data_IF_109972326557
#
_entry.id   IF_109972326557
#
_cell.length_a   1.000
_cell.length_b   1.000
_cell.length_c   1.000
_cell.angle_alpha   90.00
_cell.angle_beta   90.00
_cell.angle_gamma   90.00
#
_symmetry.space_group_name_H-M   'P 1'
#
loop_
_entity.id
_entity.type
_entity.pdbx_description
1 polymer ?
#
# COMPACT_ATOMS: atom_id res chain seq x y z
N UNK A 1 -8.96 8.33 15.33
CA UNK A 1 -9.46 8.42 14.04
C UNK A 1 -8.26 9.02 12.79
N UNK A 2 -7.62 9.97 13.22
CA UNK A 2 -7.19 10.75 11.89
C UNK A 2 -5.26 9.75 11.86
N UNK A 3 -4.94 9.36 12.98
CA UNK A 3 -3.97 8.80 13.07
C UNK A 3 -3.96 7.39 11.94
N UNK A 4 -5.12 6.36 12.20
CA UNK A 4 -5.10 5.02 11.47
C UNK A 4 -5.92 5.44 10.28
N UNK A 5 -6.15 6.90 9.88
CA UNK A 5 -6.05 7.24 8.20
C UNK A 5 -4.93 7.62 7.72
N UNK A 6 -3.71 8.09 8.10
CA UNK A 6 -2.65 7.97 8.23
C UNK A 6 -1.99 6.93 8.13
N UNK A 7 -2.15 5.55 9.03
CA UNK A 7 -1.64 4.29 8.36
C UNK A 7 -2.23 3.89 6.90
N UNK A 8 -3.21 3.96 6.84
CA UNK A 8 -4.01 3.51 5.13
C UNK A 8 -3.94 4.23 4.30
N UNK A 9 -3.77 5.45 4.66
CA UNK A 9 -2.77 6.62 2.94
C UNK A 9 -1.59 5.84 3.08
N UNK A 10 -0.63 5.51 4.14
CA UNK A 10 0.41 5.46 3.70
C UNK A 10 0.84 3.91 2.92
N UNK A 11 -0.30 3.07 3.18
CA UNK A 11 -0.57 1.50 2.92
C UNK A 11 -0.93 1.98 0.88
N UNK A 12 -1.47 2.64 1.20
CA UNK A 12 -2.13 3.16 -0.59
C UNK A 12 -0.79 3.88 -1.09
N UNK A 13 -0.14 4.64 -0.59
CA UNK A 13 1.03 4.95 -0.91
C UNK A 13 1.97 4.01 -1.51
N UNK A 14 2.08 3.23 -0.60
CA UNK A 14 3.24 2.16 -1.08
C UNK A 14 2.48 0.88 -2.15
N UNK A 15 1.27 0.91 -1.99
CA UNK A 15 0.42 -0.26 -2.70
C UNK A 15 0.76 0.40 -4.51
N UNK A 16 0.11 1.74 -4.36
CA UNK A 16 0.11 2.34 -5.80
C UNK A 16 1.11 2.56 -6.37
N UNK A 17 2.47 2.85 -5.74
CA UNK A 17 3.81 2.87 -5.88
C UNK A 17 4.74 1.43 -6.32
N UNK A 18 4.09 0.34 -5.88
CA UNK A 18 4.80 -0.97 -6.62
C UNK A 18 3.87 -1.51 -7.75
N UNK A 19 2.40 -0.99 -7.59
CA UNK A 19 1.44 -1.49 -8.71
C UNK A 19 2.33 -0.30 -10.07
N UNK A 20 3.14 0.77 -9.54
CA UNK A 20 3.74 1.71 -10.98
C UNK A 20 5.03 1.04 -11.31
N UNK A 21 5.62 0.30 -10.75
CA UNK A 21 7.08 -0.30 -10.97
C UNK A 21 7.05 -0.15 -12.26
N UNK A 22 6.53 -1.35 -13.27
CA UNK A 22 6.80 -1.55 -14.49
C UNK A 22 6.25 -0.79 -15.38
N UNK A 23 5.19 0.43 -15.07
CA UNK A 23 4.87 1.49 -15.73
C UNK A 23 3.50 1.76 -15.48
N UNK A 24 2.78 2.33 -15.97
CA UNK A 24 1.54 2.92 -16.21
C UNK A 24 0.36 1.90 -15.69
N UNK A 25 -0.62 2.32 -14.90
CA UNK A 25 -1.48 1.64 -14.11
C UNK A 25 -3.25 1.77 -15.14
N UNK A 26 -3.51 0.43 -15.50
CA UNK A 26 -4.17 0.21 -16.15
C UNK A 26 -5.60 0.35 -15.35
N UNK A 27 -6.28 0.90 -16.41
CA UNK A 27 -7.69 1.18 -16.10
C UNK A 27 -8.14 -0.38 -15.43
N UNK A 28 -7.92 -1.91 -15.81
CA UNK A 28 -8.42 -2.92 -14.84
C UNK A 28 -7.43 -3.06 -13.40
N UNK A 29 -6.37 -2.67 -13.39
CA UNK A 29 -5.83 -2.61 -11.99
C UNK A 29 -5.68 -1.95 -11.59
N UNK A 30 -6.82 -0.55 -11.78
CA UNK A 30 -7.57 0.41 -11.05
C UNK A 30 -8.80 -0.17 -9.93
N UNK A 31 -9.79 -0.75 -10.99
CA UNK A 31 -10.70 -1.64 -10.68
C UNK A 31 -10.47 -2.40 -9.71
N UNK A 32 -9.43 -3.58 -9.74
CA UNK A 32 -8.73 -4.40 -8.44
C UNK A 32 -8.54 -3.74 -7.55
N UNK A 33 -7.27 -2.84 -7.82
CA UNK A 33 -7.15 -2.15 -6.88
C UNK A 33 -7.82 -1.31 -5.66
N UNK A 34 -9.02 -0.87 -6.45
CA UNK A 34 -10.11 -0.50 -5.17
C UNK A 34 -10.92 -1.32 -4.56
N UNK A 35 -10.99 -2.61 -5.60
CA UNK A 35 -11.62 -3.74 -4.92
C UNK A 35 -10.83 -4.38 -3.89
N UNK A 36 -9.60 -4.74 -4.20
CA UNK A 36 -9.32 -4.66 -3.23
C UNK A 36 -9.02 -3.94 -1.83
N UNK A 37 -8.62 -2.72 -1.67
CA UNK A 37 -8.37 -1.68 -0.52
C UNK A 37 -10.27 -1.96 0.11
N UNK A 38 -11.29 -2.11 -0.37
CA UNK A 38 -12.26 -2.26 -0.60
C UNK A 38 -12.35 -3.35 0.56
N UNK A 39 -11.75 -4.39 0.17
CA UNK A 39 -12.09 -5.75 0.58
C UNK A 39 -11.65 -5.38 1.88
N UNK A 40 -10.09 -5.49 2.17
CA UNK A 40 -9.41 -5.38 3.64
C UNK A 40 -9.12 -4.56 4.19
N UNK A 41 -9.61 -3.24 3.56
CA UNK A 41 -9.79 -1.78 4.95
C UNK A 41 -11.06 -1.20 5.10
N UNK A 42 -12.32 -1.80 4.88
CA UNK A 42 -13.59 -1.69 5.25
C UNK A 42 -13.97 -0.51 4.80
N UNK A 43 -15.06 -0.27 6.27
CA UNK A 43 -15.28 1.28 6.26
C UNK A 43 -14.41 2.25 6.25
N UNK A 44 -12.71 2.09 6.01
CA UNK A 44 -11.89 2.88 6.42
C UNK A 44 -11.29 2.51 5.20
N UNK A 45 -11.84 2.16 4.20
CA UNK A 45 -11.30 2.05 2.82
C UNK A 45 -11.08 3.52 2.14
N UNK A 46 -12.32 4.34 1.45
CA UNK A 46 -12.45 5.97 1.53
C UNK A 46 -11.12 6.56 1.65
N UNK A 47 -10.79 6.28 2.48
CA UNK A 47 -8.87 7.09 2.97
C UNK A 47 -8.40 6.61 2.10
N UNK A 48 -7.73 5.10 1.78
CA UNK A 48 -7.02 4.95 1.03
C UNK A 48 -7.27 5.05 -0.45
N UNK A 49 -8.51 5.32 -0.72
CA UNK A 49 -9.11 5.30 -2.22
C UNK A 49 -8.89 7.27 -2.56
N UNK A 50 -9.22 8.27 -1.44
CA UNK A 50 -8.97 9.48 -1.79
C UNK A 50 -7.84 10.08 -2.09
N UNK A 51 -6.36 9.15 -1.10
CA UNK A 51 -5.01 9.48 -1.41
C UNK A 51 -4.60 8.78 -3.07
N UNK A 52 -4.90 7.18 -3.45
CA UNK A 52 -4.75 7.05 -4.77
C UNK A 52 -5.53 7.85 -5.97
N UNK A 53 -6.46 8.55 -5.27
CA UNK A 53 -7.06 9.47 -6.96
C UNK A 53 -6.01 10.39 -6.75
N UNK A 54 -5.62 10.99 -5.50
CA UNK A 54 -4.75 11.98 -5.95
C UNK A 54 -3.28 11.59 -6.01
N UNK A 55 -2.83 10.46 -6.20
CA UNK A 55 -1.13 10.54 -6.57
C UNK A 55 -1.83 10.20 -8.15
N UNK A 56 -2.77 9.47 -8.70
CA UNK A 56 -2.44 9.73 -9.78
C UNK A 56 -3.36 10.77 -10.88
N UNK A 57 -3.37 11.51 -10.08
CA UNK A 57 -3.42 13.38 -10.72
C UNK A 57 -1.90 14.53 -10.21
N UNK A 58 -1.26 13.76 -9.49
CA UNK A 58 -0.16 14.22 -8.85
C UNK A 58 1.23 13.95 -9.75
N UNK A 59 2.31 14.00 -9.56
CA UNK A 59 3.67 13.63 -9.65
C UNK A 59 3.83 12.76 -8.67
N UNK A 60 3.57 11.44 -9.35
CA UNK A 60 3.88 10.27 -8.43
C UNK A 60 5.51 9.88 -7.44
N UNK A 61 5.83 9.87 -6.14
CA UNK A 61 6.48 9.36 -5.88
C UNK A 61 7.43 8.23 -6.23
N UNK A 62 8.54 7.97 -6.05
CA UNK A 62 9.38 7.10 -6.45
C UNK A 62 9.20 5.99 -5.61
N UNK A 63 9.65 4.76 -5.72
CA UNK A 63 9.32 3.44 -5.03
C UNK A 63 9.37 3.36 -3.93
N UNK A 64 10.89 4.27 -3.65
CA UNK A 64 11.93 4.30 -2.58
C UNK A 64 11.29 5.47 -1.48
N UNK A 65 10.96 6.21 -2.34
CA UNK A 65 10.34 7.07 -1.33
C UNK A 65 8.84 6.45 -0.67
N UNK A 66 7.96 6.28 -1.85
CA UNK A 66 7.09 5.63 -0.63
C UNK A 66 6.95 4.72 -0.09
N UNK A 67 8.03 3.96 0.00
CA UNK A 67 8.65 3.05 0.56
C UNK A 67 8.68 3.25 1.82
N UNK A 68 9.82 4.26 2.00
CA UNK A 68 10.27 4.68 3.22
C UNK A 68 9.25 6.06 4.51
N UNK A 69 8.37 6.38 3.30
CA UNK A 69 7.02 7.11 3.32
C UNK A 69 6.12 6.01 3.95
N UNK A 70 5.78 4.74 3.83
CA UNK A 70 4.97 4.11 4.57
C UNK A 70 5.92 3.66 5.54
N UNK A 71 7.17 3.09 6.24
CA UNK A 71 7.67 2.33 7.23
C UNK A 71 7.60 3.74 7.93
N UNK A 72 7.89 5.01 7.92
CA UNK A 72 8.01 6.19 8.45
C UNK A 72 6.51 6.30 9.35
N UNK A 73 5.30 6.06 8.43
CA UNK A 73 4.12 6.19 9.27
C UNK A 73 3.90 5.35 9.95
N UNK A 74 4.77 4.14 9.24
CA UNK A 74 3.79 2.62 10.68
C UNK A 74 4.81 2.63 12.02
N UNK A 75 5.95 2.94 11.81
CA UNK A 75 6.17 3.37 13.07
C UNK A 75 6.23 4.27 13.80
N UNK A 76 5.81 5.35 13.39
CA UNK A 76 5.23 6.65 13.81
C UNK A 76 4.13 6.27 14.65
N UNK A 77 3.06 5.39 13.97
CA UNK A 77 1.48 5.08 14.77
C UNK A 77 1.85 3.63 15.19
N UNK A 78 2.96 3.19 15.89
CA UNK A 78 3.03 1.54 15.97
C UNK A 78 2.48 1.25 16.42
N UNK A 79 1.85 1.90 17.51
CA UNK A 79 0.93 1.34 18.57
C UNK A 79 -0.60 1.37 18.58
N UNK A 80 -0.90 1.50 17.12
CA UNK A 80 -1.86 1.30 16.60
C UNK A 80 -1.65 -0.23 15.37
N UNK A 81 -0.70 -0.53 15.21
CA UNK A 81 -0.38 -1.43 14.15
C UNK A 81 -0.50 -2.70 14.91
N UNK A 82 -1.41 -3.60 15.51
CA UNK A 82 -1.50 -4.81 15.75
C UNK A 82 -1.28 -5.85 14.51
N UNK A 83 -1.07 -7.27 14.90
CA UNK A 83 -0.78 -8.09 14.45
C UNK A 83 -2.03 -8.47 13.16
N UNK A 84 -3.60 -8.03 13.54
CA UNK A 84 -4.32 -8.45 12.24
C UNK A 84 -3.66 -6.97 11.28
N UNK A 85 -3.70 -5.74 11.86
CA UNK A 85 -3.34 -4.75 11.13
C UNK A 85 -2.26 -5.45 9.95
N UNK A 86 -1.33 -5.45 10.87
CA UNK A 86 0.36 -5.84 9.79
C UNK A 86 -0.17 -7.08 8.94
N UNK A 87 -1.00 -7.75 9.56
CA UNK A 87 -1.49 -9.32 8.41
C UNK A 87 -2.02 -8.50 6.87
N UNK A 88 -3.23 -7.60 7.34
CA UNK A 88 -4.15 -6.91 6.49
C UNK A 88 -3.19 -6.20 5.58
N UNK A 89 -1.75 -5.36 5.79
CA UNK A 89 -1.30 -4.42 5.25
C UNK A 89 -0.51 -5.20 3.84
N UNK A 90 0.09 -6.61 4.79
CA UNK A 90 1.19 -7.01 3.80
C UNK A 90 -0.28 -8.22 2.83
N UNK A 91 -1.53 -8.04 2.79
CA UNK A 91 -2.44 -8.78 1.92
C UNK A 91 -2.70 -7.73 0.84
N UNK A 92 -2.81 -6.14 1.07
CA UNK A 92 -3.72 -5.21 0.75
C UNK A 92 -2.08 -5.10 -0.81
N UNK A 93 -0.78 -4.96 -0.33
CA UNK A 93 0.29 -4.49 -0.73
C UNK A 93 0.81 -5.98 -2.14
N UNK A 94 0.57 -7.37 -1.49
CA UNK A 94 0.51 -8.73 -2.23
C UNK A 94 -0.55 -8.66 -3.47
N UNK A 95 -1.70 -8.38 -2.65
CA UNK A 95 -3.01 -8.54 -4.03
C UNK A 95 -2.81 -7.80 -4.51
N UNK A 96 -2.16 -6.07 -4.22
CA UNK A 96 -2.58 -5.24 -5.52
C UNK A 96 -1.61 -5.60 -6.70
N UNK A 97 -0.08 -5.98 -6.04
CA UNK A 97 1.03 -6.24 -6.75
C UNK A 97 0.43 -7.12 -8.19
N UNK A 98 0.13 -8.28 -7.64
CA UNK A 98 -0.37 -9.74 -7.96
C UNK A 98 -1.64 -9.42 -8.85
N UNK A 99 -2.15 -8.40 -8.82
CA UNK A 99 -3.65 -8.06 -9.75
C UNK A 99 -3.74 -8.26 -10.79
N UNK A 100 -2.30 -8.31 -11.74
CA UNK A 100 -1.95 -7.91 -13.42
C UNK A 100 -0.89 -8.50 -13.49
N UNK A 101 -1.30 -9.68 -14.86
CA UNK A 101 -0.42 -11.21 -15.07
C UNK A 101 0.62 -11.23 -13.67
N UNK A 102 1.00 -11.29 -12.45
CA UNK A 102 1.83 -11.95 -11.63
C UNK A 102 2.44 -10.67 -11.10
N UNK A 103 3.88 -11.04 -10.16
CA UNK A 103 4.76 -10.04 -10.23
C UNK A 103 5.65 -10.25 -10.66
N UNK A 104 6.26 -8.57 -10.82
CA UNK A 104 7.82 -8.97 -11.88
C UNK A 104 8.75 -8.99 -10.23
N UNK A 105 9.93 -9.39 -10.66
CA UNK A 105 11.03 -9.50 -9.37
C UNK A 105 11.60 -8.05 -8.89
N UNK A 106 11.04 -7.20 -9.45
CA UNK A 106 11.11 -5.81 -8.72
C UNK A 106 9.91 -5.63 -7.73
N UNK A 107 8.70 -5.72 -7.96
CA UNK A 107 7.58 -5.82 -7.06
C UNK A 107 7.87 -6.79 -6.19
N UNK A 108 8.35 -8.09 -6.53
CA UNK A 108 8.49 -9.02 -5.04
C UNK A 108 9.89 -8.68 -4.27
N UNK A 109 10.61 -8.03 -4.81
CA UNK A 109 11.78 -7.57 -3.89
C UNK A 109 11.19 -6.35 -2.82
N UNK A 110 10.30 -5.47 -3.45
CA UNK A 110 9.81 -4.31 -2.27
C UNK A 110 9.09 -5.31 -1.41
N UNK A 111 8.41 -6.03 -1.88
CA UNK A 111 6.97 -6.16 -0.96
C UNK A 111 7.72 -7.47 -0.01
N UNK A 112 8.75 -8.28 -0.38
CA UNK A 112 9.46 -9.32 0.88
C UNK A 112 10.30 -8.20 1.36
N UNK A 113 10.90 -7.03 0.93
CA UNK A 113 11.28 -6.24 2.01
C UNK A 113 10.45 -6.01 3.38
N UNK A 114 9.13 -4.75 2.25
CA UNK A 114 7.96 -4.50 3.04
C UNK A 114 7.46 -5.74 4.70
N UNK A 115 7.40 -6.83 4.06
CA UNK A 115 6.73 -8.50 4.79
C UNK A 115 7.97 -8.13 6.17
N UNK A 116 8.94 -8.16 6.20
CA UNK A 116 10.06 -8.49 6.75
C UNK A 116 10.21 -7.74 7.76
N UNK A 117 10.14 -5.66 7.35
CA UNK A 117 10.29 -4.89 8.23
C UNK A 117 9.31 -4.69 8.93
N UNK A 118 7.94 -4.54 8.31
CA UNK A 118 6.48 -4.87 9.15
C UNK A 118 6.66 -5.80 10.12
N UNK A 119 7.23 -6.94 10.51
CA UNK A 119 7.30 -7.47 11.03
C UNK A 119 8.00 -7.41 12.54
N UNK A 120 8.80 -6.60 12.02
CA UNK A 120 10.03 -5.86 13.29
C UNK A 120 9.11 -4.88 14.09
N UNK A 121 8.58 -4.08 13.70
CA UNK A 121 7.59 -3.39 14.59
C UNK A 121 6.91 -3.90 15.53
N UNK A 122 7.54 -3.04 17.00
CA UNK A 122 7.47 -3.72 18.39
C UNK A 122 5.61 -2.82 18.57
#
# INVERSE_FOLDING_TARGET
>A
MHEKHELYRAIAVLAYAIAMVDGELQPSEKEAFMGIINKELGDDAWVAESRFELLEESLMPTIEHSYNYAMFVLNKYKHLVDKPMKDRFVRVVEKVATAHDGTSQAEEFVIERFKRDIATLA
#
